data_IF_295982742292
#
_entry.id   IF_295982742292
#
_cell.length_a   1.000
_cell.length_b   1.000
_cell.length_c   1.000
_cell.angle_alpha   90.00
_cell.angle_beta   90.00
_cell.angle_gamma   90.00
#
_symmetry.space_group_name_H-M   'P 1'
#
loop_
_entity.id
_entity.type
_entity.pdbx_description
1 polymer ?
#
# COMPACT_ATOMS: atom_id res chain seq x y z
N UNK A 1 -3.82 30.81 -12.43
CA UNK A 1 -5.27 30.38 -13.40
C UNK A 1 -4.16 29.40 -14.35
N UNK A 2 -4.92 28.16 -15.08
CA UNK A 2 -4.18 27.12 -15.92
C UNK A 2 -3.40 27.37 -16.41
N UNK A 3 -3.30 28.54 -17.39
CA UNK A 3 -2.39 28.84 -18.31
C UNK A 3 -1.07 30.10 -17.45
N UNK A 4 -1.45 30.25 -16.40
CA UNK A 4 -0.23 31.32 -15.90
C UNK A 4 0.95 30.75 -15.93
N UNK A 5 1.79 31.18 -16.10
CA UNK A 5 3.18 30.97 -15.62
C UNK A 5 4.27 29.72 -17.35
N UNK A 6 3.13 29.79 -18.58
CA UNK A 6 3.57 29.02 -19.12
C UNK A 6 5.29 29.97 -20.03
N UNK A 7 6.43 29.21 -20.10
CA UNK A 7 7.59 29.65 -20.45
C UNK A 7 7.39 30.05 -22.23
N UNK A 8 8.00 30.63 -22.77
CA UNK A 8 7.85 31.44 -24.17
C UNK A 8 9.27 30.95 -24.73
N UNK A 9 9.64 30.05 -25.17
CA UNK A 9 11.50 29.45 -25.09
C UNK A 9 11.65 29.85 -26.53
N UNK A 10 12.88 30.03 -26.65
CA UNK A 10 13.48 30.28 -28.24
C UNK A 10 14.00 29.17 -29.22
N UNK A 11 13.83 29.12 -30.05
CA UNK A 11 14.49 28.09 -31.37
C UNK A 11 14.07 26.22 -30.64
N UNK A 12 13.78 26.14 -28.89
CA UNK A 12 13.58 24.83 -28.72
C UNK A 12 12.69 24.99 -27.35
N UNK A 13 12.42 23.74 -26.20
CA UNK A 13 11.82 23.51 -25.48
C UNK A 13 13.20 23.63 -24.23
N UNK A 14 14.55 23.37 -24.51
CA UNK A 14 15.87 23.76 -24.01
C UNK A 14 15.73 24.97 -23.79
N UNK A 15 15.78 26.00 -24.92
CA UNK A 15 16.16 27.51 -25.59
C UNK A 15 16.00 28.59 -24.24
N UNK A 16 16.02 29.49 -24.70
CA UNK A 16 16.35 30.77 -23.90
C UNK A 16 15.03 31.23 -23.76
N UNK A 17 14.50 31.66 -21.90
CA UNK A 17 12.63 32.40 -22.27
C UNK A 17 13.22 33.09 -22.58
N UNK A 18 12.24 33.59 -23.19
CA UNK A 18 11.68 34.82 -23.85
C UNK A 18 10.86 35.70 -23.30
N UNK A 19 9.64 35.01 -22.69
CA UNK A 19 8.54 35.29 -21.94
C UNK A 19 7.81 34.32 -20.96
N UNK A 20 6.88 34.98 -20.25
CA UNK A 20 6.51 33.70 -19.07
C UNK A 20 4.59 34.63 -19.45
N UNK A 21 4.07 33.83 -19.64
CA UNK A 21 2.55 34.09 -19.63
C UNK A 21 2.24 34.85 -18.05
N UNK A 22 1.39 35.63 -17.70
CA UNK A 22 0.21 36.10 -16.92
C UNK A 22 -0.71 35.24 -16.52
N UNK A 23 -1.56 35.51 -15.96
CA UNK A 23 -2.67 35.04 -15.47
C UNK A 23 -3.75 34.70 -16.67
N UNK A 24 -3.85 35.23 -17.47
CA UNK A 24 -4.79 35.37 -18.62
C UNK A 24 -4.25 34.59 -19.85
N UNK A 25 -3.00 34.25 -19.94
CA UNK A 25 -2.41 32.72 -20.78
C UNK A 25 -1.63 34.03 -21.60
N UNK A 26 -1.32 35.57 -21.19
CA UNK A 26 -0.99 36.17 -22.41
C UNK A 26 0.46 36.74 -21.82
N UNK A 27 1.70 36.78 -23.03
CA UNK A 27 2.60 36.56 -23.12
C UNK A 27 3.18 38.46 -24.28
N UNK A 28 3.78 39.18 -23.61
CA UNK A 28 3.94 40.25 -25.00
C UNK A 28 5.71 40.11 -24.79
N UNK A 29 5.85 39.98 -26.41
CA UNK A 29 7.41 39.89 -26.37
C UNK A 29 8.29 41.08 -27.11
N UNK A 30 9.03 41.50 -27.00
CA UNK A 30 10.05 42.57 -28.11
C UNK A 30 10.72 42.34 -28.67
N UNK A 31 11.10 42.81 -29.62
CA UNK A 31 12.33 42.66 -30.44
C UNK A 31 12.22 41.71 -30.56
N UNK A 32 11.78 41.00 -31.06
CA UNK A 32 12.26 39.37 -31.94
C UNK A 32 12.09 39.56 -33.11
N UNK A 33 13.19 38.82 -33.27
CA UNK A 33 13.81 38.19 -34.90
C UNK A 33 12.94 37.65 -35.98
N UNK A 34 12.84 38.14 -37.12
CA UNK A 34 12.32 37.32 -37.87
C UNK A 34 12.93 36.01 -38.14
N UNK A 35 12.10 35.30 -38.42
CA UNK A 35 12.12 33.61 -38.21
C UNK A 35 12.74 32.49 -36.88
N UNK A 36 12.22 33.39 -35.83
CA UNK A 36 12.66 33.09 -34.83
C UNK A 36 11.11 31.89 -33.81
N UNK A 37 11.50 30.68 -34.17
CA UNK A 37 10.99 29.76 -33.61
C UNK A 37 10.59 30.13 -31.71
N UNK A 38 9.64 30.03 -31.69
CA UNK A 38 8.61 30.59 -30.70
C UNK A 38 8.05 28.81 -29.74
N UNK A 39 8.61 28.35 -28.62
CA UNK A 39 8.27 27.33 -28.16
C UNK A 39 7.63 27.07 -26.76
N UNK A 40 6.24 27.27 -26.53
CA UNK A 40 5.48 27.12 -25.21
C UNK A 40 6.21 26.05 -24.61
N UNK A 41 6.71 26.23 -23.36
CA UNK A 41 6.96 25.05 -22.08
C UNK A 41 5.95 25.32 -20.84
N UNK A 42 5.58 24.31 -20.51
CA UNK A 42 5.23 24.19 -19.24
C UNK A 42 4.39 22.56 -18.62
N UNK A 43 5.44 22.47 -17.75
CA UNK A 43 4.71 21.06 -17.08
C UNK A 43 3.63 20.47 -16.71
N UNK A 44 3.31 18.93 -17.46
CA UNK A 44 1.80 19.04 -17.59
C UNK A 44 0.89 19.26 -18.60
N UNK A 45 1.74 20.09 -19.42
CA UNK A 45 0.74 20.67 -20.70
C UNK A 45 1.49 20.21 -21.86
N UNK A 46 0.54 19.79 -23.04
CA UNK A 46 0.42 20.00 -24.33
C UNK A 46 0.47 21.18 -25.14
N UNK A 47 0.54 21.63 -26.02
CA UNK A 47 0.53 22.84 -27.02
C UNK A 47 0.57 22.00 -28.56
N UNK A 48 -0.75 23.15 -28.81
CA UNK A 48 -0.94 22.84 -30.45
C UNK A 48 -0.65 24.53 -30.79
N UNK A 49 -0.58 24.82 -31.43
CA UNK A 49 1.33 24.10 -32.48
C UNK A 49 1.83 24.30 -31.43
N UNK A 50 2.84 22.89 -31.43
CA UNK A 50 3.81 22.41 -30.37
C UNK A 50 5.84 23.43 -30.62
N UNK A 51 5.23 24.17 -32.00
CA UNK A 51 6.23 25.90 -31.96
C UNK A 51 5.50 26.79 -33.10
N UNK A 52 5.82 27.90 -33.37
CA UNK A 52 5.82 28.63 -34.42
C UNK A 52 6.64 29.91 -34.71
N UNK A 53 6.99 29.51 -36.09
CA UNK A 53 7.97 30.91 -36.23
C UNK A 53 6.85 32.28 -36.25
N UNK A 54 8.17 33.01 -36.15
CA UNK A 54 7.53 34.96 -36.34
C UNK A 54 8.03 35.27 -37.41
N UNK A 55 7.13 35.65 -38.61
CA UNK A 55 7.54 36.71 -39.73
C UNK A 55 7.20 37.83 -39.74
N UNK A 56 6.56 38.19 -38.25
CA UNK A 56 6.15 39.81 -38.50
C UNK A 56 5.22 39.56 -36.88
N UNK A 57 4.90 41.24 -37.06
CA UNK A 57 4.56 41.38 -35.41
C UNK A 57 3.18 41.33 -35.55
N UNK A 58 2.63 40.37 -34.64
CA UNK A 58 1.10 39.72 -34.47
C UNK A 58 1.25 38.94 -32.88
N UNK A 59 -0.08 38.30 -33.28
CA UNK A 59 -0.67 37.30 -32.30
C UNK A 59 -0.27 35.65 -32.82
N UNK A 60 0.58 35.04 -32.00
CA UNK A 60 0.91 33.80 -32.32
C UNK A 60 -0.07 32.96 -31.11
N UNK A 61 -0.97 32.12 -31.17
CA UNK A 61 -1.52 31.59 -30.53
C UNK A 61 -1.54 29.97 -30.17
N UNK A 62 -1.40 29.65 -29.12
CA UNK A 62 -1.28 27.86 -28.96
C UNK A 62 -2.43 27.41 -27.69
N UNK A 63 -2.29 26.42 -28.16
CA UNK A 63 -3.85 25.58 -27.13
C UNK A 63 -3.19 25.03 -26.42
N UNK A 64 -3.35 25.12 -24.99
CA UNK A 64 -2.54 24.56 -24.08
C UNK A 64 -3.65 23.37 -23.54
N UNK A 65 -3.18 22.00 -23.69
CA UNK A 65 -4.68 20.74 -23.01
C UNK A 65 -3.28 20.01 -21.98
N UNK A 66 -4.07 20.36 -20.39
CA UNK A 66 -3.32 18.99 -19.54
C UNK A 66 -3.46 17.78 -19.58
N UNK A 67 -1.61 17.11 -19.89
CA UNK A 67 -1.47 16.11 -19.97
C UNK A 67 -1.89 15.78 -18.63
N UNK A 68 -2.74 14.68 -18.06
CA UNK A 68 -3.03 14.03 -16.88
C UNK A 68 -1.18 13.28 -16.34
N UNK A 69 -1.27 13.38 -15.23
CA UNK A 69 0.22 12.67 -14.51
C UNK A 69 -0.37 11.77 -13.98
N UNK A 70 -0.10 10.22 -14.83
CA UNK A 70 -0.64 9.06 -14.02
C UNK A 70 0.86 8.61 -12.91
N UNK A 71 0.64 8.65 -11.80
CA UNK A 71 1.66 7.75 -11.21
C UNK A 71 1.51 6.91 -11.31
N UNK A 72 2.98 5.96 -11.32
CA UNK A 72 2.78 4.13 -10.96
C UNK A 72 3.00 3.84 -9.62
N UNK A 73 2.66 2.95 -8.84
CA UNK A 73 2.70 2.53 -7.65
C UNK A 73 4.51 1.53 -8.29
N UNK A 74 5.14 2.11 -6.99
CA UNK A 74 7.01 1.81 -6.87
C UNK A 74 6.93 0.73 -6.05
N UNK A 75 6.65 0.67 -4.68
CA UNK A 75 6.58 0.11 -3.64
C UNK A 75 5.70 -0.02 -2.32
N UNK A 76 5.22 -0.60 -1.52
CA UNK A 76 4.52 -0.71 -0.68
C UNK A 76 5.60 -0.90 0.89
N UNK A 77 5.22 -0.51 1.55
CA UNK A 77 5.91 -0.31 3.12
C UNK A 77 5.87 -1.55 3.66
N UNK A 78 6.65 -2.04 4.33
CA UNK A 78 6.51 -3.01 5.22
C UNK A 78 5.31 -3.02 6.29
N UNK A 79 5.04 -4.23 6.51
CA UNK A 79 3.79 -4.27 7.76
C UNK A 79 4.43 -4.93 9.03
N UNK A 80 3.95 -4.32 10.07
CA UNK A 80 4.71 -5.28 11.34
C UNK A 80 4.22 -6.80 11.29
N UNK A 81 4.78 -7.31 11.87
CA UNK A 81 4.88 -9.02 12.18
C UNK A 81 3.73 -9.31 13.31
N UNK A 82 2.51 -10.15 12.60
CA UNK A 82 1.86 -10.38 13.55
C UNK A 82 2.06 -12.07 14.44
N UNK A 83 1.87 -11.75 15.72
CA UNK A 83 1.66 -13.49 16.11
C UNK A 83 0.69 -13.75 17.26
N UNK A 84 -0.06 -14.79 16.81
CA UNK A 84 -1.00 -15.17 17.12
C UNK A 84 -0.82 -16.62 17.74
N UNK A 85 -2.06 -17.00 18.35
CA UNK A 85 -1.73 -18.77 19.01
C UNK A 85 -2.82 -19.20 18.29
N UNK A 86 -2.33 -20.92 18.14
CA UNK A 86 -3.04 -21.50 17.33
C UNK A 86 -4.82 -21.81 18.49
N UNK A 87 -5.94 -21.90 16.97
CA UNK A 87 -6.99 -22.09 17.50
C UNK A 87 -7.37 -20.73 18.04
N UNK A 88 -6.79 -19.27 17.99
CA UNK A 88 -7.47 -18.37 18.40
C UNK A 88 -7.97 -17.08 18.25
N UNK A 89 -7.43 -17.07 16.45
CA UNK A 89 -7.84 -16.14 15.88
C UNK A 89 -8.05 -16.50 14.39
N UNK A 90 -9.23 -16.42 14.19
CA UNK A 90 -9.67 -17.28 13.25
C UNK A 90 -8.75 -15.46 11.88
N UNK A 91 -8.96 -15.85 10.36
CA UNK A 91 -8.75 -14.63 9.61
C UNK A 91 -9.22 -13.03 10.00
N UNK A 92 -10.72 -13.41 9.92
CA UNK A 92 -11.64 -11.75 10.13
C UNK A 92 -11.07 -11.16 10.97
N UNK A 93 -10.17 -12.05 12.26
CA UNK A 93 -10.22 -10.93 13.83
C UNK A 93 -8.82 -10.69 13.74
N UNK A 94 -8.07 -11.12 12.32
CA UNK A 94 -6.49 -10.39 12.30
C UNK A 94 -6.54 -9.25 12.50
N UNK A 95 -5.55 -8.53 13.13
CA UNK A 95 -5.29 -7.21 13.32
C UNK A 95 -4.40 -6.48 12.07
N UNK A 96 -5.06 -6.71 10.89
CA UNK A 96 -4.72 -5.79 9.48
C UNK A 96 -4.57 -4.85 9.19
N UNK A 97 -3.60 -4.17 8.96
CA UNK A 97 -3.94 -2.52 8.50
C UNK A 97 -5.30 -2.40 7.35
N UNK A 98 -5.62 -1.52 7.98
CA UNK A 98 -6.79 -0.84 6.73
C UNK A 98 -6.12 -0.18 5.42
N UNK A 99 -5.23 0.26 5.56
CA UNK A 99 -4.36 1.05 4.66
C UNK A 99 -2.79 0.99 5.05
N UNK A 100 -2.08 1.30 3.85
CA UNK A 100 -0.52 0.79 4.14
C UNK A 100 -0.02 2.36 3.13
N UNK A 101 1.45 2.14 3.39
CA UNK A 101 1.82 3.70 3.05
C UNK A 101 2.66 3.02 1.83
N UNK A 102 2.50 3.74 0.31
CA UNK A 102 2.98 3.61 -0.85
C UNK A 102 3.89 4.80 -1.14
N UNK A 103 5.09 4.05 -2.21
CA UNK A 103 5.79 5.13 -2.56
C UNK A 103 5.43 5.02 -3.86
N UNK A 104 5.33 6.19 -4.92
CA UNK A 104 4.83 6.23 -6.44
C UNK A 104 6.00 6.79 -6.95
N UNK A 105 5.84 6.68 -8.19
CA UNK A 105 6.82 6.98 -9.23
C UNK A 105 7.93 7.95 -9.72
N UNK A 106 7.31 9.22 -9.12
CA UNK A 106 7.64 10.81 -8.25
C UNK A 106 8.14 10.68 -7.29
N UNK A 107 8.38 9.48 -6.03
CA UNK A 107 9.13 9.43 -4.91
C UNK A 107 8.10 10.35 -3.86
N UNK A 108 6.90 10.69 -4.30
CA UNK A 108 5.84 10.65 -3.44
C UNK A 108 5.23 9.78 -2.97
N UNK A 109 5.07 9.98 -1.66
CA UNK A 109 4.42 8.61 -0.58
C UNK A 109 2.78 8.92 -0.48
N UNK A 110 1.79 8.27 -0.44
CA UNK A 110 0.42 8.04 -0.46
C UNK A 110 0.02 7.03 0.59
N UNK A 111 -1.19 6.86 1.22
CA UNK A 111 -1.71 6.02 1.93
C UNK A 111 -2.85 5.53 1.08
N UNK A 112 -2.75 3.89 0.94
CA UNK A 112 -3.98 3.32 -0.20
C UNK A 112 -4.43 1.90 0.59
N UNK A 113 -5.32 2.48 0.32
CA UNK A 113 -6.69 1.28 1.42
C UNK A 113 -5.94 -0.40 0.70
N UNK A 114 -6.25 -1.38 1.33
CA UNK A 114 -5.79 -2.75 1.15
C UNK A 114 -7.08 -3.53 1.21
N UNK A 115 -7.03 -4.79 0.37
CA UNK A 115 -8.20 -6.05 0.50
C UNK A 115 -6.96 -7.16 0.63
N UNK A 116 -6.83 -7.38 1.71
CA UNK A 116 -6.38 -8.69 2.78
C UNK A 116 -6.99 -9.73 1.98
N UNK A 117 -6.17 -10.64 1.70
CA UNK A 117 -6.69 -12.18 1.19
C UNK A 117 -5.63 -13.14 2.11
N UNK A 118 -6.93 -14.12 2.76
CA UNK A 118 -6.71 -14.87 3.50
C UNK A 118 -5.18 -15.97 3.07
N UNK A 119 -5.45 -16.78 1.82
CA UNK A 119 -4.60 -17.15 1.03
C UNK A 119 -4.40 -18.70 2.10
N UNK A 120 -3.04 -18.76 2.14
CA UNK A 120 -3.12 -20.64 2.82
C UNK A 120 -2.70 -19.88 4.12
N UNK A 121 -3.10 -19.06 5.25
CA UNK A 121 -3.76 -18.73 6.70
C UNK A 121 -3.97 -19.94 7.21
N UNK A 122 -3.69 -20.32 8.31
CA UNK A 122 -4.38 -21.91 8.80
C UNK A 122 -4.27 -21.62 10.45
N UNK A 123 -5.27 -21.04 10.75
CA UNK A 123 -5.32 -20.64 12.71
C UNK A 123 -4.85 -21.82 13.30
N UNK A 124 -5.31 -23.13 12.85
CA UNK A 124 -5.38 -24.26 13.38
C UNK A 124 -3.76 -25.12 13.25
N UNK A 125 -2.85 -24.58 12.79
CA UNK A 125 -1.69 -25.13 12.83
C UNK A 125 -0.51 -23.91 12.91
N UNK A 126 0.32 -24.35 13.84
CA UNK A 126 1.54 -23.67 14.29
C UNK A 126 2.10 -23.36 12.86
N UNK A 127 3.21 -22.30 12.44
CA UNK A 127 4.14 -22.14 11.49
C UNK A 127 3.51 -20.43 10.73
N UNK A 128 4.69 -20.28 10.21
CA UNK A 128 4.81 -19.11 9.48
C UNK A 128 4.11 -18.54 8.38
N UNK A 129 2.79 -17.66 8.17
CA UNK A 129 2.20 -17.40 6.97
C UNK A 129 2.83 -15.77 6.23
N UNK A 130 2.39 -16.10 4.99
CA UNK A 130 2.77 -14.59 4.68
C UNK A 130 1.43 -14.13 3.79
N UNK A 131 0.59 -13.11 4.61
CA UNK A 131 -0.80 -12.71 3.47
C UNK A 131 0.15 -11.63 2.72
N UNK A 132 -1.02 -11.77 1.48
CA UNK A 132 -0.96 -10.72 0.98
C UNK A 132 -2.34 -9.77 0.70
N UNK A 133 -2.08 -8.53 0.62
CA UNK A 133 -2.89 -7.23 0.21
C UNK A 133 -2.86 -6.68 -1.33
N UNK A 134 -4.23 -6.60 -1.64
CA UNK A 134 -4.63 -5.78 -2.87
C UNK A 134 -4.52 -4.07 -2.35
N UNK A 135 -3.81 -3.55 -3.66
CA UNK A 135 -4.25 -2.31 -3.51
C UNK A 135 -5.11 -1.66 -3.73
N UNK A 136 -6.13 -0.74 -3.28
CA UNK A 136 -7.36 -0.40 -3.48
C UNK A 136 -6.84 1.00 -4.58
N UNK A 137 -6.56 1.03 -5.85
CA UNK A 137 -6.35 2.08 -6.47
C UNK A 137 -7.20 3.41 -6.25
N UNK A 138 -6.72 5.24 -6.59
CA UNK A 138 -7.42 5.96 -6.41
C UNK A 138 -6.92 6.97 -7.30
N UNK A 139 -7.93 7.85 -7.82
CA UNK A 139 -6.92 8.82 -8.85
C UNK A 139 -6.61 8.50 -10.14
N UNK A 140 -5.49 9.12 -10.49
CA UNK A 140 -4.55 8.87 -11.94
C UNK A 140 -3.31 7.51 -10.96
N UNK A 141 -3.56 7.11 -10.35
CA UNK A 141 -2.72 6.17 -9.70
C UNK A 141 -3.10 4.65 -10.56
N UNK A 142 -1.57 4.53 -11.06
CA UNK A 142 -1.85 2.62 -11.48
C UNK A 142 -0.79 1.82 -11.17
N UNK A 143 -1.29 0.57 -11.32
CA UNK A 143 0.32 -0.39 -10.79
C UNK A 143 0.59 -1.21 -11.48
N UNK A 144 1.07 -0.99 -12.80
CA UNK A 144 1.37 -1.66 -13.71
C UNK A 144 2.15 -2.65 -13.38
N UNK A 145 3.23 -2.88 -12.29
CA UNK A 145 4.13 -4.23 -11.74
C UNK A 145 3.18 -4.89 -10.94
N UNK A 146 2.14 -5.14 -10.77
CA UNK A 146 1.03 -5.54 -10.00
C UNK A 146 1.75 -5.49 -7.96
N UNK A 147 2.23 -4.66 -7.90
CA UNK A 147 2.89 -4.37 -6.49
C UNK A 147 1.91 -5.01 -5.50
N UNK A 148 1.80 -5.43 -4.31
CA UNK A 148 1.14 -6.25 -3.36
C UNK A 148 1.46 -5.84 -1.82
N UNK A 149 0.72 -5.29 -1.03
CA UNK A 149 0.97 -5.48 0.24
C UNK A 149 1.31 -6.56 0.62
N UNK A 150 2.14 -7.19 1.59
CA UNK A 150 2.44 -8.14 2.60
C UNK A 150 2.80 -7.90 3.96
N UNK A 151 2.25 -9.03 4.60
CA UNK A 151 2.46 -8.95 6.05
C UNK A 151 2.65 -10.64 6.75
N UNK A 152 3.38 -10.93 7.27
CA UNK A 152 3.99 -12.09 8.16
C UNK A 152 3.22 -12.55 9.26
N UNK A 153 2.25 -13.64 9.40
CA UNK A 153 1.64 -13.72 10.30
C UNK A 153 2.24 -15.17 10.89
N UNK A 154 2.49 -15.12 12.21
CA UNK A 154 3.75 -16.55 12.82
C UNK A 154 2.11 -16.86 13.96
N UNK A 155 1.77 -18.42 13.58
CA UNK A 155 1.00 -18.78 14.65
C UNK A 155 1.78 -19.77 15.41
N UNK A 156 1.63 -19.46 16.89
CA UNK A 156 2.39 -20.48 17.64
C UNK A 156 1.41 -20.97 18.72
N UNK A 157 2.42 -22.19 18.98
CA UNK A 157 1.68 -22.80 20.35
C UNK A 157 1.42 -22.22 21.88
N UNK A 158 0.73 -22.30 22.58
CA UNK A 158 0.48 -22.10 23.86
C UNK A 158 2.50 -21.88 24.45
N UNK A 159 2.82 -20.89 25.02
CA UNK A 159 3.60 -20.70 24.91
C UNK A 159 4.54 -21.82 26.29
N UNK A 160 5.28 -21.99 27.29
CA UNK A 160 5.56 -22.43 28.18
C UNK A 160 6.06 -21.45 29.26
N UNK A 161 5.50 -21.55 30.59
CA UNK A 161 5.67 -20.82 31.82
C UNK A 161 6.36 -19.91 31.64
N UNK A 162 7.67 -20.12 30.69
CA UNK A 162 9.12 -19.16 30.96
C UNK A 162 8.88 -18.53 29.67
N UNK A 163 8.15 -18.22 29.05
CA UNK A 163 8.46 -18.44 27.46
C UNK A 163 6.93 -16.52 27.41
N UNK A 164 7.60 -15.80 27.03
CA UNK A 164 6.69 -14.15 26.29
C UNK A 164 5.26 -14.98 26.42
N UNK A 165 4.06 -14.31 26.68
CA UNK A 165 2.85 -14.50 26.43
C UNK A 165 1.85 -15.27 26.91
N UNK A 166 2.94 -16.29 27.79
CA UNK A 166 2.10 -17.78 28.79
C UNK A 166 0.58 -17.24 29.69
N UNK A 167 0.65 -16.18 30.21
CA UNK A 167 -0.22 -15.66 30.81
C UNK A 167 -1.54 -15.06 30.32
N UNK A 168 -0.96 -14.54 29.06
CA UNK A 168 -2.48 -14.13 28.14
C UNK A 168 -2.73 -15.47 27.87
N UNK A 169 -1.83 -16.39 27.01
CA UNK A 169 -2.40 -17.63 26.71
C UNK A 169 -3.45 -18.67 27.89
N UNK A 170 -2.92 -18.74 29.15
CA UNK A 170 -3.25 -19.42 30.07
C UNK A 170 -4.88 -18.82 30.55
N UNK A 171 -5.09 -17.28 30.63
CA UNK A 171 -6.35 -16.87 30.35
C UNK A 171 -7.10 -17.13 29.62
N UNK A 172 -6.93 -17.50 28.23
CA UNK A 172 -7.44 -17.82 27.24
C UNK A 172 -7.84 -19.16 26.93
N UNK A 173 -7.01 -20.35 27.48
CA UNK A 173 -7.03 -21.79 28.07
C UNK A 173 -8.27 -21.67 29.00
N UNK A 174 -8.17 -21.02 30.52
CA UNK A 174 -9.11 -21.21 31.14
C UNK A 174 -10.50 -20.62 31.09
N UNK A 175 -10.48 -19.79 29.73
CA UNK A 175 -12.07 -19.06 29.30
C UNK A 175 -12.75 -20.21 28.65
N UNK A 176 -11.99 -21.54 27.67
CA UNK A 176 -12.01 -22.82 27.09
C UNK A 176 -13.09 -23.66 27.90
N UNK A 177 -12.03 -23.90 29.17
CA UNK A 177 -12.74 -24.95 30.41
C UNK A 177 -13.36 -24.44 31.04
N UNK A 178 -14.70 -25.27 31.19
CA UNK A 178 -15.51 -24.66 32.10
C UNK A 178 -15.02 -24.89 33.40
N UNK A 179 -15.47 -23.88 33.98
CA UNK A 179 -15.13 -23.17 35.79
C UNK A 179 -14.79 -24.97 36.76
N UNK A 180 -16.13 -25.50 36.20
CA UNK A 180 -16.67 -26.85 37.18
C UNK A 180 -15.90 -28.16 36.88
N UNK A 181 -14.36 -28.49 36.88
CA UNK A 181 -13.46 -29.39 37.24
C UNK A 181 -12.97 -29.65 38.83
N UNK A 182 -14.30 -30.96 39.22
CA UNK A 182 -14.22 -31.51 40.57
C UNK A 182 -13.15 -32.48 40.29
N UNK A 183 -11.92 -32.62 41.33
CA UNK A 183 -11.06 -32.30 41.73
C UNK A 183 -10.43 -34.17 41.62
N UNK A 184 -10.96 -35.01 40.76
CA UNK A 184 -11.04 -36.37 40.03
C UNK A 184 -11.17 -36.75 38.75
N UNK A 185 -9.69 -36.03 38.10
CA UNK A 185 -10.01 -36.37 36.64
C UNK A 185 -8.38 -37.48 37.01
N UNK A 186 -8.64 -38.57 36.93
CA UNK A 186 -7.76 -39.60 35.97
C UNK A 186 -8.35 -39.15 34.37
N UNK A 187 -7.26 -38.66 34.30
CA UNK A 187 -7.46 -38.30 32.55
C UNK A 187 -7.43 -39.95 31.82
N UNK A 188 -8.27 -40.60 31.11
CA UNK A 188 -8.08 -41.78 30.43
C UNK A 188 -7.21 -41.00 29.15
N UNK A 189 -5.90 -41.84 28.63
CA UNK A 189 -4.72 -42.30 28.08
C UNK A 189 -5.08 -41.64 26.66
N UNK A 190 -6.16 -42.08 26.43
CA UNK A 190 -7.14 -41.71 24.88
C UNK A 190 -8.96 -41.86 25.23
N UNK A 191 -9.38 -40.80 24.68
CA UNK A 191 -10.70 -40.36 24.90
C UNK A 191 -11.12 -40.67 23.27
N UNK A 192 -12.12 -40.85 22.93
CA UNK A 192 -12.72 -41.14 21.48
C UNK A 192 -14.54 -40.06 21.75
N UNK A 193 -14.12 -39.07 20.80
CA UNK A 193 -15.02 -38.15 20.53
C UNK A 193 -16.84 -39.19 19.60
N UNK A 194 -17.65 -38.69 20.13
CA UNK A 194 -19.04 -39.12 19.68
C UNK A 194 -18.99 -39.04 17.71
N UNK A 195 -17.89 -37.95 17.45
CA UNK A 195 -17.39 -37.99 15.70
C UNK A 195 -16.70 -38.81 15.22
N UNK A 196 -15.80 -39.89 16.35
CA UNK A 196 -15.00 -41.15 16.24
C UNK A 196 -13.31 -40.63 16.30
N UNK A 197 -12.99 -39.52 16.62
CA UNK A 197 -11.84 -38.71 16.76
C UNK A 197 -10.80 -39.18 17.77
N UNK A 198 -10.09 -39.39 18.11
CA UNK A 198 -8.93 -39.76 19.18
C UNK A 198 -8.36 -38.85 19.94
N UNK A 199 -7.98 -38.59 21.17
CA UNK A 199 -6.87 -37.31 21.43
C UNK A 199 -5.75 -38.25 22.54
N UNK A 200 -5.22 -37.69 22.43
CA UNK A 200 -3.80 -38.90 23.38
C UNK A 200 -3.26 -37.10 24.40
N UNK A 201 -3.87 -37.12 25.48
CA UNK A 201 -3.57 -35.58 26.48
C UNK A 201 -1.15 -36.73 26.83
N UNK A 202 -0.22 -35.50 26.68
CA UNK A 202 0.44 -35.87 26.97
C UNK A 202 0.68 -35.28 28.62
N UNK A 203 0.77 -36.24 29.56
CA UNK A 203 1.48 -35.80 30.69
C UNK A 203 2.81 -34.83 31.01
N UNK A 204 2.68 -34.16 31.31
CA UNK A 204 3.97 -33.76 32.01
C UNK A 204 4.45 -33.80 33.59
N UNK A 205 5.05 -34.78 33.67
CA UNK A 205 5.71 -35.05 34.86
C UNK A 205 5.61 -33.95 36.02
N UNK A 206 4.57 -33.36 37.14
CA UNK A 206 5.67 -32.89 38.07
C UNK A 206 6.49 -33.02 39.30
N UNK A 207 7.96 -32.80 38.43
CA UNK A 207 8.42 -33.32 39.35
C UNK A 207 8.79 -32.46 40.75
N UNK A 208 8.29 -33.04 41.58
CA UNK A 208 8.54 -32.13 43.41
C UNK A 208 10.33 -32.24 43.86
#
# INVERSE_FOLDING_TARGET
PELEGVEIRKGSPAGDILATTNEQGRAELKNITKDTVLVPVKEGYAFDPVDATVYEAGTVRFKATPVPKTLTVKSAAPQDDIVVLINTTPFEDLPLAEAVTVTLSDDSQVQLAVEWQEGSYNPDAAGEYALEGLLVLEGDIVNPDNVKAAVKVTVRYVPEPDEPYYEEAGKHLSQLIPEETTEDLTLPTRFQLESGESFTGLQYPVIR
#
